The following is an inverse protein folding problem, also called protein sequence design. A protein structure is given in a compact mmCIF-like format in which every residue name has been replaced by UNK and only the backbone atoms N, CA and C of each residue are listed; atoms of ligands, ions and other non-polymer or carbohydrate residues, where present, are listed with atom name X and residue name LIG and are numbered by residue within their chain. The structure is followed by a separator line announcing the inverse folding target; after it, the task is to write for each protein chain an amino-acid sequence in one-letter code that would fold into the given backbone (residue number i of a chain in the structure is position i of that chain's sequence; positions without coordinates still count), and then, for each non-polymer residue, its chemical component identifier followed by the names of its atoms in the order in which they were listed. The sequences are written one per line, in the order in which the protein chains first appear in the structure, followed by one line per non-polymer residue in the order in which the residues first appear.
data_IF_997647246122
#
_entry.id   IF_997647246122
#
_cell.length_a   1.000
_cell.length_b   1.000
_cell.length_c   1.000
_cell.angle_alpha   90.00
_cell.angle_beta   90.00
_cell.angle_gamma   90.00
#
_symmetry.space_group_name_H-M   'P 1'
#
loop_
_entity.id
_entity.type
_entity.pdbx_description
1 polymer ?
#
# COMPACT_ATOMS: atom_id res chain seq x y z
N UNK A 1 -8.35 -36.55 13.95
CA UNK A 1 -9.14 -35.22 13.10
C UNK A 1 -8.17 -33.63 13.84
N UNK A 2 -6.96 -33.61 13.96
CA UNK A 2 -6.31 -32.53 15.06
C UNK A 2 -5.18 -31.97 13.88
N UNK A 3 -4.86 -32.35 13.14
CA UNK A 3 -3.81 -32.22 12.11
C UNK A 3 -3.93 -31.50 11.01
N UNK A 4 -4.96 -31.35 10.99
CA UNK A 4 -5.21 -30.19 9.77
C UNK A 4 -5.40 -28.81 9.99
N UNK A 5 -5.85 -28.58 11.43
CA UNK A 5 -5.68 -27.31 12.21
C UNK A 5 -4.30 -26.67 11.89
N UNK A 6 -3.29 -27.33 12.41
CA UNK A 6 -1.61 -27.04 12.70
C UNK A 6 -1.17 -26.62 11.11
N UNK A 7 -1.50 -27.22 10.21
CA UNK A 7 -0.88 -27.05 9.28
C UNK A 7 -1.36 -25.84 8.67
N UNK A 8 -2.71 -25.22 8.68
CA UNK A 8 -3.35 -24.29 8.22
C UNK A 8 -2.55 -22.77 8.45
N UNK A 9 -2.25 -22.85 10.57
CA UNK A 9 -1.95 -21.98 10.77
C UNK A 9 -0.60 -21.37 10.67
N UNK A 10 0.81 -22.40 10.55
CA UNK A 10 1.89 -22.74 10.13
C UNK A 10 1.46 -21.89 8.97
N UNK A 11 0.91 -22.83 8.05
CA UNK A 11 1.18 -22.24 6.27
C UNK A 11 0.30 -20.26 6.41
N UNK A 12 -0.18 -19.25 7.60
CA UNK A 12 -0.25 -18.16 7.30
C UNK A 12 1.06 -17.32 7.65
N UNK A 13 1.11 -18.18 8.69
CA UNK A 13 2.63 -17.43 9.80
C UNK A 13 3.53 -17.29 9.37
N UNK A 14 4.15 -18.14 8.50
CA UNK A 14 5.24 -18.18 7.60
C UNK A 14 5.47 -17.17 6.43
N UNK A 15 4.63 -17.08 5.51
CA UNK A 15 4.04 -15.76 4.48
C UNK A 15 4.49 -14.58 5.13
N UNK A 16 3.67 -14.30 6.58
CA UNK A 16 3.86 -12.99 7.08
C UNK A 16 5.11 -12.61 7.95
N UNK A 17 5.89 -13.89 8.23
CA UNK A 17 6.76 -13.73 8.79
C UNK A 17 7.81 -13.60 7.53
N UNK A 18 7.62 -14.36 6.46
CA UNK A 18 8.41 -13.51 5.24
C UNK A 18 8.38 -12.25 4.46
N UNK A 19 7.16 -11.96 4.36
CA UNK A 19 7.03 -10.42 4.22
C UNK A 19 7.64 -9.83 5.32
N UNK A 20 7.25 -9.80 6.63
CA UNK A 20 7.71 -9.10 7.55
C UNK A 20 9.64 -8.64 7.27
N UNK A 21 10.20 -10.10 7.22
CA UNK A 21 11.88 -9.86 7.19
C UNK A 21 12.26 -9.69 5.93
N UNK A 22 11.30 -9.29 4.45
CA UNK A 22 11.73 -8.74 3.22
C UNK A 22 11.79 -7.00 3.98
N UNK A 23 10.81 -7.08 4.62
CA UNK A 23 10.20 -5.43 5.18
C UNK A 23 11.35 -4.99 5.82
N UNK A 24 11.87 -5.63 6.85
CA UNK A 24 12.69 -5.41 7.87
C UNK A 24 13.93 -5.28 7.33
N UNK A 25 14.13 -6.13 5.56
CA UNK A 25 15.51 -6.15 5.17
C UNK A 25 15.80 -4.69 4.22
N UNK A 26 14.62 -4.26 3.49
CA UNK A 26 14.39 -3.19 3.06
C UNK A 26 14.71 -1.93 3.65
N UNK A 27 13.74 -1.88 5.23
CA UNK A 27 14.03 -0.46 6.22
C UNK A 27 15.37 -0.63 6.36
N UNK A 28 15.84 -1.63 7.09
CA UNK A 28 17.46 -1.94 7.44
C UNK A 28 18.37 -1.38 6.41
N UNK A 29 18.07 -1.53 4.87
CA UNK A 29 19.13 -1.10 4.23
C UNK A 29 18.79 0.45 3.52
N UNK A 30 17.85 1.11 3.71
CA UNK A 30 17.20 2.51 3.60
C UNK A 30 18.45 3.03 5.23
N UNK A 31 18.05 2.75 6.32
CA UNK A 31 18.29 2.86 7.44
C UNK A 31 20.10 3.24 7.34
N UNK A 32 20.65 2.08 6.78
CA UNK A 32 22.18 1.60 6.57
C UNK A 32 22.77 3.24 5.48
N UNK A 33 21.83 3.80 4.46
CA UNK A 33 21.83 4.72 3.79
C UNK A 33 21.38 5.81 4.30
N UNK A 34 21.00 6.08 5.64
CA UNK A 34 20.30 7.24 6.35
C UNK A 34 19.17 7.76 6.04
N UNK A 35 18.39 7.06 5.03
CA UNK A 35 17.33 8.01 4.50
C UNK A 35 17.38 8.77 3.41
N UNK A 36 17.58 8.58 2.65
CA UNK A 36 18.25 10.16 1.52
C UNK A 36 17.26 10.98 1.41
N UNK A 37 16.23 10.00 0.45
CA UNK A 37 14.64 10.04 -0.03
C UNK A 37 14.22 11.33 1.36
N UNK A 38 13.82 11.45 2.48
CA UNK A 38 13.53 12.08 3.50
C UNK A 38 14.21 13.68 3.39
N UNK A 39 15.63 13.79 3.21
CA UNK A 39 15.83 15.14 3.09
C UNK A 39 16.41 16.04 1.43
N UNK A 40 15.84 14.52 0.31
CA UNK A 40 15.99 15.00 -1.01
C UNK A 40 14.93 14.08 -1.69
N UNK A 41 13.86 14.62 -2.06
CA UNK A 41 12.76 13.95 -2.69
C UNK A 41 12.63 13.57 -4.04
N UNK A 42 14.65 13.86 -4.64
CA UNK A 42 15.03 13.54 -6.02
C UNK A 42 13.55 14.10 -6.86
N UNK A 43 12.77 15.22 -6.95
CA UNK A 43 11.57 15.32 -7.37
C UNK A 43 9.95 14.89 -7.35
N UNK A 44 10.28 13.75 -6.53
CA UNK A 44 9.01 13.54 -5.89
C UNK A 44 7.85 14.65 -5.56
N UNK A 45 7.69 15.41 -6.58
CA UNK A 45 6.49 16.34 -6.29
C UNK A 45 5.14 16.35 -5.39
N UNK A 46 5.09 14.73 -5.94
CA UNK A 46 3.36 14.31 -5.49
C UNK A 46 3.17 13.96 -4.21
N UNK A 47 4.56 12.82 -3.65
CA UNK A 47 4.59 12.84 -1.98
C UNK A 47 5.13 13.68 -1.38
N UNK A 48 5.44 14.76 -1.78
CA UNK A 48 5.87 16.26 -0.94
C UNK A 48 4.28 17.03 -1.08
N UNK A 49 4.10 17.33 -1.85
CA UNK A 49 2.57 17.58 -2.44
C UNK A 49 1.42 17.09 -0.76
N UNK A 50 1.55 15.48 -1.34
CA UNK A 50 0.50 14.69 -0.60
C UNK A 50 0.92 15.32 1.16
N UNK A 51 2.02 15.38 1.85
CA UNK A 51 2.52 15.53 2.63
C UNK A 51 1.80 17.10 3.14
N UNK A 52 1.75 17.58 2.47
CA UNK A 52 0.93 19.21 2.86
C UNK A 52 -0.63 19.14 2.62
N UNK A 53 -0.98 18.19 2.02
CA UNK A 53 -2.50 17.94 2.00
C UNK A 53 -2.70 17.25 3.44
N UNK A 54 -1.95 15.93 3.98
CA UNK A 54 -2.40 15.66 5.19
C UNK A 54 -2.20 16.67 6.07
N UNK A 55 -1.47 18.00 6.54
CA UNK A 55 -1.28 18.67 6.93
C UNK A 55 -2.22 19.57 6.58
N UNK A 56 -2.81 19.80 5.98
CA UNK A 56 -4.20 20.62 5.77
C UNK A 56 -4.84 20.20 6.41
N UNK A 57 -5.72 18.62 5.93
CA UNK A 57 -6.28 18.25 6.59
C UNK A 57 -6.70 17.90 8.76
N UNK A 58 -5.45 17.35 8.58
CA UNK A 58 -4.89 18.21 10.46
C UNK A 58 -5.29 19.61 11.16
N UNK A 59 -5.10 20.53 9.80
CA UNK A 59 -5.16 21.70 10.24
C UNK A 59 -6.98 22.40 10.46
N UNK A 60 -7.66 21.21 9.66
CA UNK A 60 -9.13 21.13 9.80
C UNK A 60 -9.86 21.56 8.10
N UNK A 61 -8.98 21.81 7.12
CA UNK A 61 -9.71 21.30 6.29
C UNK A 61 -10.47 20.46 5.91
N UNK A 62 -11.62 20.27 5.21
CA UNK A 62 -12.78 19.37 5.37
C UNK A 62 -12.45 18.26 4.32
N UNK A 63 -13.31 17.60 4.61
CA UNK A 63 -12.87 15.74 4.11
C UNK A 63 -13.29 16.16 2.78
N UNK A 64 -14.24 17.19 2.01
CA UNK A 64 -14.16 16.61 0.78
C UNK A 64 -13.51 18.53 0.48
N UNK A 65 -12.83 18.98 0.98
CA UNK A 65 -12.30 20.01 0.31
C UNK A 65 -11.02 19.35 -0.04
N UNK A 66 -10.52 19.23 -1.14
CA UNK A 66 -9.24 18.74 -2.06
C UNK A 66 -8.86 19.84 -2.36
N UNK A 67 -9.25 21.21 -2.33
CA UNK A 67 -8.76 22.08 -2.96
C UNK A 67 -6.80 22.51 -2.43
N UNK A 68 -6.20 22.54 -3.00
CA UNK A 68 -4.76 22.96 -2.87
C UNK A 68 -4.54 24.74 -3.28
N UNK A 69 -5.37 25.63 -2.39
CA UNK A 69 -5.02 26.83 -2.29
C UNK A 69 -3.63 27.73 -2.64
N UNK A 70 -2.27 26.86 -1.96
CA UNK A 70 -0.77 27.28 -2.61
C UNK A 70 -0.33 27.14 -3.90
N UNK A 71 -1.20 26.11 -4.71
CA UNK A 71 -0.94 25.33 -5.86
C UNK A 71 -1.34 25.93 -7.03
N UNK A 72 -0.78 26.29 -8.26
CA UNK A 72 -1.39 26.83 -9.80
C UNK A 72 -1.70 27.84 -9.59
N UNK A 73 -2.35 28.81 -10.23
CA UNK A 73 -2.52 30.19 -10.58
C UNK A 73 -3.00 30.55 -9.47
N UNK A 74 -3.41 32.12 -9.17
CA UNK A 74 -4.34 32.73 -8.23
C UNK A 74 -5.76 31.95 -8.57
N UNK A 75 -6.00 31.89 -7.08
CA UNK A 75 -7.18 30.97 -7.12
C UNK A 75 -7.28 29.26 -6.80
N UNK A 76 -6.13 28.74 -6.75
CA UNK A 76 -5.35 27.49 -6.66
C UNK A 76 -5.70 26.19 -7.31
N UNK A 77 -5.57 24.98 -6.68
CA UNK A 77 -6.01 23.98 -7.87
C UNK A 77 -6.64 22.71 -6.98
N UNK A 78 -7.99 22.53 -7.51
CA UNK A 78 -8.54 21.16 -6.67
C UNK A 78 -7.75 19.82 -7.02
N UNK A 79 -7.56 19.14 -6.04
CA UNK A 79 -6.39 18.01 -6.38
C UNK A 79 -7.60 16.60 -6.74
N UNK A 80 -6.98 15.81 -7.42
CA UNK A 80 -7.70 14.12 -7.59
C UNK A 80 -8.12 13.93 -6.89
N UNK A 81 -6.70 13.75 -5.26
CA UNK A 81 -6.43 12.50 -5.25
C UNK A 81 -7.36 12.31 -3.42
N UNK A 82 -7.53 11.39 -3.00
CA UNK A 82 -8.67 10.88 -2.20
C UNK A 82 -7.90 10.54 -0.85
N UNK A 83 -8.69 11.80 -0.34
CA UNK A 83 -8.46 11.59 1.64
C UNK A 83 -8.34 10.05 1.90
N UNK A 84 -8.77 8.97 1.35
CA UNK A 84 -8.67 7.45 2.25
C UNK A 84 -6.99 7.26 2.00
N UNK A 85 -6.25 8.17 1.62
CA UNK A 85 -4.61 7.77 1.29
C UNK A 85 -4.77 8.94 2.89
N UNK A 86 -4.65 10.27 2.85
CA UNK A 86 -4.52 10.66 3.69
C UNK A 86 -5.19 10.34 4.78
N UNK A 87 -5.67 9.72 5.35
CA UNK A 87 -6.42 9.65 6.56
C UNK A 87 -5.29 8.39 7.33
N UNK A 88 -5.26 7.82 7.16
CA UNK A 88 -4.17 6.53 7.17
C UNK A 88 -2.58 7.11 8.11
N UNK A 89 -2.30 8.01 6.76
CA UNK A 89 -1.10 8.70 7.35
C UNK A 89 -1.12 9.80 8.32
N UNK A 90 -2.35 10.44 8.54
CA UNK A 90 -2.68 11.57 9.54
C UNK A 90 -2.70 10.83 10.44
N UNK A 91 -3.80 9.64 10.64
CA UNK A 91 -3.72 8.82 11.65
C UNK A 91 -2.66 8.44 12.09
N UNK A 92 -1.17 7.73 11.15
CA UNK A 92 0.18 7.62 12.03
C UNK A 92 0.90 8.96 12.57
N UNK A 93 0.45 9.91 12.17
CA UNK A 93 1.71 11.46 12.24
C UNK A 93 0.60 11.94 13.71
N UNK A 94 -0.40 11.98 14.08
CA UNK A 94 -1.48 12.01 15.21
C UNK A 94 -0.83 11.11 16.14
N UNK A 95 -0.96 9.78 16.24
CA UNK A 95 -0.28 8.92 17.06
C UNK A 95 1.01 9.02 17.32
N UNK A 96 1.64 8.90 16.43
CA UNK A 96 3.29 9.37 16.75
C UNK A 96 3.89 10.47 17.46
N UNK A 97 2.64 11.44 17.21
CA UNK A 97 2.37 13.20 18.25
C UNK A 97 2.25 12.84 19.39
N UNK A 98 1.15 11.93 19.55
CA UNK A 98 0.76 11.67 21.28
C UNK A 98 2.24 11.22 21.82
N UNK A 99 2.77 9.64 21.08
CA UNK A 99 4.02 9.69 21.88
C UNK A 99 4.97 9.84 21.98
N UNK A 100 5.34 11.15 21.29
CA UNK A 100 6.33 11.63 21.03
C UNK A 100 6.85 13.03 21.68
N UNK A 101 5.68 13.85 21.38
CA UNK A 101 5.06 15.18 21.98
C UNK A 101 6.23 16.07 20.49
N UNK A 102 6.28 15.45 19.72
CA UNK A 102 6.78 15.91 18.35
C UNK A 102 6.77 15.69 16.87
N UNK A 103 5.80 16.66 16.57
CA UNK A 103 4.72 16.72 14.66
C UNK A 103 6.09 16.67 13.70
N UNK A 104 7.00 17.49 13.62
CA UNK A 104 8.73 16.84 12.69
C UNK A 104 8.88 15.88 12.85
N UNK A 105 9.05 14.97 13.96
CA UNK A 105 9.61 13.47 14.07
C UNK A 105 8.08 12.37 13.69
N UNK A 106 7.05 12.89 14.38
CA UNK A 106 5.97 12.21 13.49
C UNK A 106 5.65 11.91 12.25
N UNK A 107 6.01 13.11 11.77
CA UNK A 107 5.67 12.85 10.08
C UNK A 107 7.19 12.44 9.58
N UNK A 108 8.02 12.23 10.14
CA UNK A 108 9.29 11.15 9.70
C UNK A 108 9.24 9.57 9.88
N UNK A 109 8.01 9.65 10.59
CA UNK A 109 7.66 8.30 11.05
C UNK A 109 6.87 8.33 10.28
N UNK A 110 5.67 8.78 9.84
CA UNK A 110 4.48 8.46 8.64
C UNK A 110 5.69 8.23 7.54
N UNK A 111 6.66 8.99 7.21
CA UNK A 111 7.42 8.46 5.56
C UNK A 111 8.07 7.71 5.31
N UNK A 112 8.41 6.66 6.57
CA UNK A 112 8.74 5.43 6.60
C UNK A 112 7.93 4.04 7.21
N UNK A 113 6.78 4.38 7.93
CA UNK A 113 5.73 3.64 8.51
C UNK A 113 4.97 3.48 7.13
N UNK A 114 4.07 4.14 6.76
CA UNK A 114 3.22 4.30 5.81
C UNK A 114 3.62 3.50 4.56
N UNK A 115 4.60 3.85 3.78
CA UNK A 115 5.50 2.78 2.25
C UNK A 115 5.59 1.24 3.31
N UNK A 116 6.19 1.20 4.14
CA UNK A 116 6.60 -0.09 4.71
C UNK A 116 5.47 -0.78 4.84
N UNK A 117 4.56 -0.47 5.42
CA UNK A 117 3.44 -0.95 5.47
C UNK A 117 2.60 -1.75 4.54
N UNK A 118 2.45 -0.72 3.38
CA UNK A 118 2.40 -0.91 2.49
C UNK A 118 3.13 -2.13 1.35
N UNK A 119 4.27 -1.99 1.61
CA UNK A 119 5.52 -2.79 1.08
C UNK A 119 4.90 -3.93 1.80
N UNK A 120 4.91 -4.25 2.71
CA UNK A 120 4.57 -5.41 3.53
C UNK A 120 3.56 -6.31 3.20
N UNK A 121 2.56 -5.18 3.04
CA UNK A 121 1.33 -6.21 2.02
C UNK A 121 0.83 -6.41 0.63
N UNK A 122 2.22 -5.94 0.13
CA UNK A 122 2.64 -6.34 -0.83
C UNK A 122 3.12 -7.48 -0.99
N UNK A 123 4.67 -7.76 -1.07
CA UNK A 123 4.76 -9.09 -0.37
C UNK A 123 4.14 -9.88 -0.54
N UNK A 124 3.33 -9.91 1.29
CA UNK A 124 2.56 -10.80 1.26
C UNK A 124 1.33 -11.55 0.23
N UNK A 125 0.81 -10.33 -0.12
CA UNK A 125 0.02 -10.75 -1.56
C UNK A 125 0.38 -11.55 -2.96
N UNK A 126 1.49 -11.06 -3.17
CA UNK A 126 2.98 -11.45 -3.95
C UNK A 126 2.94 -12.87 -3.84
N UNK A 127 3.18 -13.54 -2.54
CA UNK A 127 4.20 -14.65 -1.92
C UNK A 127 2.86 -15.43 -1.73
N UNK A 128 1.68 -15.02 -1.39
CA UNK A 128 0.25 -15.99 -1.14
C UNK A 128 -0.15 -16.71 -2.87
N UNK A 129 0.24 -15.66 -4.10
CA UNK A 129 -0.72 -15.65 -4.74
C UNK A 129 0.40 -16.67 -5.37
N UNK A 130 1.78 -16.52 -5.53
CA UNK A 130 2.97 -18.00 -5.98
C UNK A 130 2.68 -18.67 -5.16
N UNK A 131 2.26 -19.32 -3.67
CA UNK A 131 1.65 -20.22 -3.36
C UNK A 131 0.75 -20.71 -3.90
N UNK A 132 -0.59 -20.22 -3.74
CA UNK A 132 -1.63 -20.52 -4.42
C UNK A 132 -2.04 -21.06 -5.95
N UNK A 133 -0.67 -20.80 -6.99
CA UNK A 133 -0.55 -20.81 -7.91
C UNK A 133 0.18 -21.44 -8.61
N UNK A 134 1.67 -21.90 -7.82
CA UNK A 134 2.65 -22.80 -8.21
C UNK A 134 3.39 -23.39 -7.41
N UNK A 135 2.40 -23.88 -5.85
CA UNK A 135 2.77 -24.31 -4.84
C UNK A 135 4.06 -23.82 -3.84
N UNK A 136 4.62 -24.67 -3.08
CA UNK A 136 5.48 -23.85 -2.23
C UNK A 136 7.11 -23.70 -2.53
N UNK A 137 7.33 -24.05 -3.49
CA UNK A 137 8.96 -24.12 -4.37
C UNK A 137 8.54 -22.85 -4.59
N UNK A 138 7.59 -21.72 -5.46
CA UNK A 138 7.46 -20.63 -5.64
C UNK A 138 7.58 -19.59 -4.44
N UNK A 139 7.27 -19.55 -3.04
CA UNK A 139 7.69 -18.27 -2.41
C UNK A 139 8.53 -18.12 -1.98
N UNK A 140 9.89 -18.95 -2.10
CA UNK A 140 11.02 -17.90 -1.56
C UNK A 140 11.80 -17.23 -2.89
N UNK A 141 11.67 -17.94 -4.24
CA UNK A 141 11.38 -16.87 -5.45
C UNK A 141 10.91 -15.66 -5.35
N UNK A 142 9.31 -15.71 -5.06
CA UNK A 142 8.19 -14.92 -4.92
C UNK A 142 8.53 -13.91 -4.10
N UNK A 143 9.17 -14.04 -3.11
CA UNK A 143 9.49 -12.93 -1.95
C UNK A 143 10.56 -12.43 -2.64
N UNK A 144 12.28 -13.41 -2.83
CA UNK A 144 12.95 -12.61 -3.22
C UNK A 144 12.55 -11.92 -4.58
N UNK A 145 12.20 -12.42 -5.34
CA UNK A 145 12.27 -11.59 -7.03
C UNK A 145 11.22 -10.25 -6.62
N UNK A 146 10.37 -10.36 -5.64
CA UNK A 146 8.48 -9.96 -5.80
C UNK A 146 9.35 -8.61 -4.59
N UNK A 147 10.11 -8.81 -3.88
CA UNK A 147 10.51 -7.53 -2.56
C UNK A 147 11.68 -6.68 -3.40
N UNK A 148 12.63 -7.48 -4.58
CA UNK A 148 13.39 -6.44 -5.02
C UNK A 148 12.52 -5.73 -5.97
N UNK A 149 11.76 -6.42 -6.85
CA UNK A 149 10.81 -5.94 -7.60
C UNK A 149 10.23 -4.27 -7.20
N UNK A 150 9.55 -4.42 -6.06
CA UNK A 150 8.80 -3.38 -5.18
C UNK A 150 9.89 -2.75 -4.59
N UNK A 151 10.85 -3.21 -4.19
CA UNK A 151 12.03 -2.17 -4.00
C UNK A 151 12.87 -1.28 -4.96
N UNK A 152 13.10 -1.54 -6.29
CA UNK A 152 13.59 -0.93 -7.24
C UNK A 152 12.36 -0.34 -7.70
N UNK A 153 11.26 -0.35 -8.03
CA UNK A 153 10.34 0.83 -8.27
C UNK A 153 10.11 1.56 -7.86
N UNK A 154 10.22 1.95 -6.24
CA UNK A 154 10.75 3.50 -5.56
C UNK A 154 9.53 3.62 -5.20
N UNK A 155 8.61 3.47 -5.65
CA UNK A 155 7.20 4.03 -4.98
C UNK A 155 6.91 3.27 -3.18
N UNK A 156 7.34 2.39 -3.03
CA UNK A 156 7.58 1.92 -1.56
C UNK A 156 8.65 2.70 -0.52
N UNK A 157 9.41 3.41 -1.36
CA UNK A 157 10.73 4.11 -0.93
C UNK A 157 10.40 4.88 0.48
N UNK A 158 10.43 5.25 1.36
CA UNK A 158 10.87 6.38 2.56
C UNK A 158 10.67 7.46 1.88
N UNK A 159 9.53 8.44 1.66
CA UNK A 159 8.94 9.44 1.62
C UNK A 159 8.06 9.06 0.49
N UNK A 160 7.61 8.31 -0.17
CA UNK A 160 6.92 8.02 -1.06
C UNK A 160 5.62 7.72 -0.71
N UNK A 161 5.02 8.89 -0.10
CA UNK A 161 3.52 8.93 0.37
C UNK A 161 2.28 8.87 -0.31
N UNK A 162 2.56 9.36 -1.86
CA UNK A 162 1.69 9.54 -3.18
C UNK A 162 0.81 8.16 -2.98
N UNK A 163 -0.67 8.10 -4.00
CA UNK A 163 -1.45 7.09 -3.78
C UNK A 163 -1.28 6.01 -4.83
N UNK A 164 -0.18 5.69 -5.58
CA UNK A 164 0.68 4.90 -6.18
C UNK A 164 1.22 3.67 -5.51
N UNK A 165 1.55 3.91 -4.59
CA UNK A 165 1.96 2.32 -3.75
C UNK A 165 0.23 1.44 -3.23
N UNK A 166 -0.34 2.32 -3.04
CA UNK A 166 -2.05 1.79 -2.42
C UNK A 166 -2.47 1.07 -3.48
N UNK A 167 -2.39 1.47 -4.87
CA UNK A 167 -3.40 0.88 -5.87
C UNK A 167 -2.44 -0.24 -6.42
N UNK A 168 -0.99 -0.03 -6.04
CA UNK A 168 -0.65 -1.48 -6.82
C UNK A 168 -0.46 -2.57 -5.84
N UNK A 169 -0.58 -2.17 -4.15
CA UNK A 169 -1.11 -2.95 -3.13
C UNK A 169 -2.36 -3.76 -3.01
N UNK A 170 -3.19 -2.79 -3.71
CA UNK A 170 -4.57 -3.45 -3.46
C UNK A 170 -4.46 -3.88 -5.15
N UNK A 171 -4.25 -3.82 -6.23
CA UNK A 171 -4.60 -4.51 -7.57
C UNK A 171 -3.61 -5.96 -7.03
N UNK A 172 -2.44 -6.12 -6.66
CA UNK A 172 -2.04 -7.92 -6.19
C UNK A 172 -3.19 -8.20 -5.47
N UNK A 173 -3.28 -7.57 -4.13
CA UNK A 173 -4.60 -7.95 -3.30
C UNK A 173 -5.70 -8.70 -3.88
N UNK A 174 -6.43 -8.16 -4.75
CA UNK A 174 -7.18 -8.44 -5.60
C UNK A 174 -7.08 -9.59 -6.38
N UNK A 175 -6.08 -9.63 -7.24
CA UNK A 175 -5.67 -10.90 -7.50
C UNK A 175 -5.16 -11.65 -6.62
N UNK A 176 -4.85 -12.08 -5.97
CA UNK A 176 -3.98 -12.76 -4.95
C UNK A 176 -5.80 -13.40 -4.29
N UNK A 177 -6.57 -12.49 -4.42
CA UNK A 177 -7.98 -13.06 -3.49
C UNK A 177 -8.97 -13.66 -4.54
N UNK A 178 -9.09 -12.96 -6.11
CA UNK A 178 -9.71 -14.22 -7.26
C UNK A 178 -9.00 -15.62 -7.24
N UNK A 179 -7.88 -15.64 -7.28
CA UNK A 179 -7.27 -16.88 -6.88
C UNK A 179 -7.61 -17.50 -6.10
N UNK A 180 -8.77 -17.44 -5.04
CA UNK A 180 -9.22 -18.58 -4.01
C UNK A 180 -10.62 -18.36 -4.13
N UNK A 181 -11.24 -17.28 -4.98
CA UNK A 181 -13.10 -16.79 -5.18
C UNK A 181 -13.76 -17.67 -5.45
N UNK A 182 -13.58 -18.63 -6.33
CA UNK A 182 -13.98 -20.01 -6.42
C UNK A 182 -14.22 -21.06 -5.40
N UNK A 183 -13.16 -20.89 -4.52
CA UNK A 183 -13.28 -21.76 -3.13
C UNK A 183 -13.97 -21.18 -2.09
N UNK A 184 -13.83 -19.54 -1.88
CA UNK A 184 -14.13 -19.04 -0.60
C UNK A 184 -14.94 -17.71 -1.14
N UNK A 185 -16.35 -17.78 -1.18
CA UNK A 185 -17.06 -16.56 -1.30
C UNK A 185 -16.40 -15.34 -0.49
N UNK A 186 -15.76 -15.04 0.75
CA UNK A 186 -14.81 -13.64 1.45
C UNK A 186 -14.17 -13.35 0.43
N UNK A 187 -13.40 -14.26 -0.15
CA UNK A 187 -12.16 -13.94 -1.11
C UNK A 187 -12.78 -13.17 -2.49
N UNK A 188 -14.04 -13.88 -2.89
CA UNK A 188 -14.41 -12.81 -3.74
C UNK A 188 -14.95 -11.19 -3.53
N UNK A 189 -15.19 -11.25 -2.39
CA UNK A 189 -16.26 -10.24 -1.80
C UNK A 189 -14.82 -9.04 -1.71
N UNK A 190 -13.96 -9.53 -1.01
CA UNK A 190 -12.97 -8.82 -0.71
C UNK A 190 -12.29 -8.12 -2.05
N UNK A 191 -11.66 -8.94 -3.13
CA UNK A 191 -11.53 -8.69 -4.62
C UNK A 191 -12.08 -7.46 -4.95
N UNK A 192 -13.66 -7.51 -4.80
CA UNK A 192 -14.91 -6.39 -5.17
C UNK A 192 -14.36 -5.64 -4.26
N UNK A 193 -13.83 -5.30 -3.49
CA UNK A 193 -13.63 -4.41 -2.08
C UNK A 193 -12.72 -3.62 -2.55
N UNK A 194 -11.41 -4.28 -2.99
CA UNK A 194 -10.22 -3.77 -3.74
C UNK A 194 -9.99 -3.08 -4.90
N UNK A 195 -11.13 -3.60 -5.74
CA UNK A 195 -11.63 -2.82 -7.01
C UNK A 195 -12.45 -1.57 -6.71
N UNK A 196 -13.06 -1.72 -5.80
CA UNK A 196 -14.19 -0.47 -5.06
C UNK A 196 -13.14 0.97 -4.75
N UNK A 197 -12.11 0.35 -3.78
CA UNK A 197 -10.90 1.18 -3.22
C UNK A 197 -9.64 1.43 -4.42
N UNK A 198 -9.88 0.89 -4.92
CA UNK A 198 -9.08 1.19 -6.27
C UNK A 198 -9.78 2.62 -6.82
N UNK A 199 -10.65 2.28 -7.61
CA UNK A 199 -11.18 3.67 -8.00
C UNK A 199 -11.47 4.44 -7.36
N UNK A 200 -11.68 4.76 -6.03
CA UNK A 200 -12.42 5.45 -4.96
C UNK A 200 -10.73 5.89 -4.19
N UNK A 201 -9.71 5.82 -4.46
CA UNK A 201 -8.64 5.91 -4.59
C UNK A 201 -7.51 6.97 -5.70
N UNK A 202 -8.60 6.76 -6.78
CA UNK A 202 -7.77 7.33 -7.85
C UNK A 202 -8.31 6.53 -9.51
N UNK A 203 -8.88 7.48 -10.25
CA UNK A 203 -9.54 6.86 -11.46
C UNK A 203 -8.81 6.20 -12.48
N UNK A 204 -7.22 6.20 -11.93
CA UNK A 204 -6.26 5.99 -13.49
C UNK A 204 -5.98 4.50 -13.17
N UNK A 205 -6.57 4.17 -12.10
CA UNK A 205 -6.92 2.22 -11.99
C UNK A 205 -7.96 1.86 -12.48
N UNK A 206 -9.00 3.03 -13.26
CA UNK A 206 -9.97 2.11 -13.93
C UNK A 206 -9.82 0.94 -15.13
N UNK A 207 -8.34 0.99 -15.75
CA UNK A 207 -8.62 -0.02 -16.58
C UNK A 207 -8.32 -1.41 -15.81
N UNK A 208 -7.57 -1.25 -14.96
CA UNK A 208 -7.17 -2.67 -13.81
C UNK A 208 -8.38 -3.24 -13.15
N UNK A 209 -9.05 -2.49 -13.00
CA UNK A 209 -11.02 -2.81 -12.20
C UNK A 209 -11.58 -3.30 -13.08
N UNK A 210 -11.67 -2.55 -14.73
CA UNK A 210 -12.27 -3.40 -15.61
C UNK A 210 -11.90 -4.06 -16.46
N UNK A 211 -10.80 -4.62 -16.32
CA UNK A 211 -10.16 -6.17 -16.57
C UNK A 211 -10.39 -6.81 -15.58
N UNK A 212 -10.12 -6.64 -14.06
CA UNK A 212 -10.63 -7.98 -13.36
C UNK A 212 -12.49 -7.97 -13.24
N UNK A 213 -12.81 -6.94 -13.68
CA UNK A 213 -14.53 -7.35 -13.69
C UNK A 213 -14.90 -8.26 -15.00
N UNK A 214 -14.14 -8.02 -16.05
CA UNK A 214 -14.64 -8.30 -17.43
C UNK A 214 -13.73 -9.88 -16.97
N UNK A 215 -12.96 -10.54 -16.49
CA UNK A 215 -12.47 -11.93 -16.14
C UNK A 215 -13.56 -12.49 -15.18
N UNK A 216 -13.78 -11.56 -14.12
CA UNK A 216 -15.08 -12.59 -13.17
C UNK A 216 -16.24 -12.91 -13.92
N UNK A 217 -16.76 -11.78 -14.65
CA UNK A 217 -17.77 -11.91 -15.46
C UNK A 217 -17.67 -13.23 -16.67
N UNK A 218 -16.41 -13.30 -17.35
CA UNK A 218 -16.28 -13.75 -18.31
C UNK A 218 -16.26 -15.79 -17.58
N UNK A 219 -16.03 -15.60 -16.18
CA UNK A 219 -15.66 -16.79 -15.58
C UNK A 219 -16.42 -17.54 -14.98
N UNK A 220 -17.36 -17.10 -14.57
CA UNK A 220 -18.71 -17.00 -13.99
C UNK A 220 -20.04 -16.37 -14.72
N UNK A 221 -19.92 -16.59 -16.31
CA UNK A 221 -21.43 -16.74 -17.37
C UNK A 221 -21.60 -17.85 -17.17
#
# INVERSE_FOLDING_TARGET
MSTAKHGASIWRSDIVLLALLATLVAFAVNAWAGFPQLTNAHGDNDSLLRLVEVRDLLAGQGWFDLHQYRMGPEGGFVMHWSRLVDAPIAAIILAATALTGSMPLAENVAQVLWPALLFCLAVFFITRAARNFAGEAAVLPAVVVGAAALHFIGIFSPGALDHHNVQLTLTIASLSLLLEATMRRPAALLSGVCAALMLAVGMETAPYVATIGACVALLFA
#
